data_IF_134920754765
#
_entry.id   IF_134920754765
#
_cell.length_a   1.000
_cell.length_b   1.000
_cell.length_c   1.000
_cell.angle_alpha   90.00
_cell.angle_beta   90.00
_cell.angle_gamma   90.00
#
_symmetry.space_group_name_H-M   'P 1'
#
loop_
_entity.id
_entity.type
_entity.pdbx_description
1 polymer ?
#
# COMPACT_ATOMS: atom_id res chain seq x y z
N UNK A 1 -29.31 -18.88 -15.21
CA UNK A 1 -29.09 -19.36 -14.17
C UNK A 1 -27.50 -19.77 -13.86
N UNK A 2 -26.51 -19.71 -15.13
CA UNK A 2 -25.29 -19.56 -14.69
C UNK A 2 -24.59 -18.17 -14.41
N UNK A 3 -25.36 -17.24 -14.43
CA UNK A 3 -24.68 -16.14 -13.81
C UNK A 3 -24.63 -16.15 -12.24
N UNK A 4 -26.22 -16.34 -11.53
CA UNK A 4 -26.66 -16.04 -10.25
C UNK A 4 -25.68 -16.72 -8.76
N UNK A 5 -24.88 -18.13 -8.62
CA UNK A 5 -24.02 -17.80 -7.97
C UNK A 5 -22.37 -17.38 -8.49
N UNK A 6 -22.21 -16.69 -9.95
CA UNK A 6 -21.06 -15.73 -10.20
C UNK A 6 -21.71 -14.41 -9.42
N UNK A 7 -22.50 -13.98 -9.57
CA UNK A 7 -22.91 -12.84 -8.40
C UNK A 7 -22.93 -12.92 -7.11
N UNK A 8 -23.24 -13.95 -6.79
CA UNK A 8 -23.13 -13.84 -5.15
C UNK A 8 -21.68 -13.90 -4.66
N UNK A 9 -20.92 -14.57 -5.35
CA UNK A 9 -19.16 -14.66 -5.25
C UNK A 9 -18.45 -12.86 -5.05
N UNK A 10 -19.42 -12.51 -6.79
CA UNK A 10 -18.73 -10.84 -6.54
C UNK A 10 -19.15 -10.23 -5.85
N UNK A 11 -20.46 -10.63 -4.69
CA UNK A 11 -20.80 -9.36 -4.32
C UNK A 11 -20.58 -9.42 -2.67
N UNK A 12 -20.19 -11.05 -2.02
CA UNK A 12 -19.15 -11.39 -1.14
C UNK A 12 -18.22 -11.14 -0.95
N UNK A 13 -17.30 -11.18 -2.17
CA UNK A 13 -15.73 -10.40 -2.11
C UNK A 13 -15.64 -9.68 -2.46
N UNK A 14 -16.70 -8.67 -3.07
CA UNK A 14 -16.86 -6.64 -3.02
C UNK A 14 -16.91 -6.64 -1.74
N UNK A 15 -17.89 -7.30 -1.00
CA UNK A 15 -18.14 -6.37 0.32
C UNK A 15 -17.13 -6.35 1.52
N UNK A 16 -15.98 -7.61 1.29
CA UNK A 16 -15.15 -7.62 2.50
C UNK A 16 -13.43 -7.10 1.74
N UNK A 17 -13.19 -7.55 0.44
CA UNK A 17 -11.91 -7.03 -0.06
C UNK A 17 -12.05 -5.46 -0.78
N UNK A 18 -12.81 -5.36 -1.24
CA UNK A 18 -12.79 -4.08 -1.53
C UNK A 18 -12.78 -2.18 -0.78
N UNK A 19 -13.56 -2.64 0.40
CA UNK A 19 -13.18 -1.93 1.53
C UNK A 19 -11.47 -2.31 1.87
N UNK A 20 -11.03 -2.65 1.92
CA UNK A 20 -9.13 -2.98 2.05
C UNK A 20 -8.39 -2.83 0.96
N UNK A 21 -9.01 -2.30 -0.24
CA UNK A 21 -8.21 -1.34 -0.95
C UNK A 21 -7.83 -2.47 -2.42
N UNK A 22 -8.48 -3.83 -2.15
CA UNK A 22 -8.08 -4.92 -3.42
C UNK A 22 -8.88 -4.23 -4.26
N UNK A 23 -8.76 -4.81 -5.65
CA UNK A 23 -9.39 -4.63 -6.78
C UNK A 23 -9.64 -5.90 -7.56
N UNK A 24 -11.06 -5.83 -8.44
CA UNK A 24 -11.24 -6.75 -9.11
C UNK A 24 -10.51 -6.82 -10.49
N UNK A 25 -9.77 -8.05 -11.09
CA UNK A 25 -9.65 -8.06 -12.61
C UNK A 25 -10.79 -8.39 -13.55
N UNK A 26 -11.19 -7.53 -14.32
CA UNK A 26 -12.26 -7.30 -14.81
C UNK A 26 -12.96 -7.93 -14.77
N UNK A 27 -13.99 -8.98 -15.27
CA UNK A 27 -15.28 -9.98 -14.73
C UNK A 27 -15.14 -11.16 -14.43
N UNK A 28 -13.08 -11.01 -14.27
CA UNK A 28 -13.30 -12.42 -13.90
C UNK A 28 -13.52 -12.69 -12.17
N UNK A 29 -13.36 -14.07 -11.18
CA UNK A 29 -13.58 -14.20 -10.50
C UNK A 29 -12.32 -14.10 -9.33
N UNK A 30 -10.99 -13.17 -9.61
CA UNK A 30 -10.00 -12.83 -9.42
C UNK A 30 -9.82 -11.28 -8.97
N UNK A 31 -8.94 -11.09 -7.89
CA UNK A 31 -9.00 -10.07 -6.57
C UNK A 31 -7.27 -9.94 -6.92
N UNK A 32 -7.14 -8.67 -6.70
CA UNK A 32 -5.16 -8.32 -6.45
C UNK A 32 -5.64 -7.16 -5.69
N UNK A 33 -4.60 -7.74 -4.73
CA UNK A 33 -3.95 -6.75 -3.25
C UNK A 33 -2.36 -6.08 -4.23
N UNK A 34 -2.67 -4.60 -4.66
CA UNK A 34 -1.14 -4.73 -5.65
C UNK A 34 -0.14 -3.67 -4.59
N UNK A 35 1.01 -4.33 -4.25
CA UNK A 35 1.80 -3.75 -3.49
C UNK A 35 3.25 -3.62 -3.72
N UNK A 36 2.76 -3.05 -5.43
CA UNK A 36 3.87 -2.62 -6.39
C UNK A 36 4.78 -3.65 -6.99
N UNK A 37 5.37 -4.34 -5.83
CA UNK A 37 6.69 -4.79 -6.55
C UNK A 37 6.46 -6.75 -6.61
N UNK A 38 5.02 -6.85 -5.72
CA UNK A 38 4.81 -7.82 -5.82
C UNK A 38 3.03 -7.93 -5.81
N UNK A 39 2.12 -9.01 -6.47
CA UNK A 39 0.51 -8.79 -6.17
C UNK A 39 0.18 -9.93 -5.30
N UNK A 40 -0.83 -9.62 -4.31
CA UNK A 40 -1.35 -10.70 -3.41
C UNK A 40 -2.80 -10.66 -4.57
N UNK A 41 -2.68 -11.98 -4.80
CA UNK A 41 -3.95 -12.40 -5.87
C UNK A 41 -4.65 -13.58 -5.17
N UNK A 42 -6.04 -12.89 -5.24
CA UNK A 42 -7.21 -13.71 -4.43
C UNK A 42 -8.25 -14.48 -5.70
N UNK A 43 -8.06 -15.77 -5.49
CA UNK A 43 -9.06 -16.07 -6.61
C UNK A 43 -9.72 -17.56 -6.33
N UNK A 44 -11.50 -16.88 -6.64
CA UNK A 44 -12.10 -17.57 -6.08
C UNK A 44 -12.42 -18.90 -7.69
N UNK A 45 -11.28 -20.13 -7.67
CA UNK A 45 -11.29 -20.86 -8.80
C UNK A 45 -12.65 -21.79 -9.13
N UNK A 46 -12.91 -21.51 -10.35
CA UNK A 46 -14.15 -23.02 -10.39
C UNK A 46 -13.31 -24.17 -10.47
N UNK A 47 -14.63 -24.81 -10.29
CA UNK A 47 -14.46 -26.42 -10.57
C UNK A 47 -14.98 -26.73 -12.22
N UNK A 48 -14.56 -28.10 -12.89
CA UNK A 48 -15.09 -28.46 -13.89
C UNK A 48 -16.18 -29.49 -13.73
N UNK A 49 -16.09 -29.81 -12.56
CA UNK A 49 -17.19 -30.94 -12.42
C UNK A 49 -18.28 -30.37 -11.46
N UNK A 50 -18.32 -29.01 -10.73
CA UNK A 50 -19.35 -28.84 -10.40
C UNK A 50 -19.55 -26.97 -9.98
N UNK A 51 -20.20 -26.66 -9.88
CA UNK A 51 -20.50 -25.13 -9.72
C UNK A 51 -20.49 -24.82 -8.37
N UNK A 52 -19.40 -24.19 -8.39
CA UNK A 52 -18.86 -23.78 -7.30
C UNK A 52 -17.80 -22.93 -6.93
N UNK A 53 -17.21 -23.40 -5.88
CA UNK A 53 -15.53 -22.37 -6.03
C UNK A 53 -14.70 -22.92 -4.92
N UNK A 54 -13.40 -22.67 -5.28
CA UNK A 54 -12.00 -22.92 -4.09
C UNK A 54 -11.72 -21.60 -3.98
N UNK A 55 -10.94 -21.69 -2.84
CA UNK A 55 -10.45 -20.28 -2.63
C UNK A 55 -8.72 -20.42 -2.74
N UNK A 56 -7.76 -19.93 -3.64
CA UNK A 56 -6.97 -19.77 -4.00
C UNK A 56 -6.46 -18.30 -3.40
N UNK A 57 -4.88 -18.50 -2.48
CA UNK A 57 -4.54 -17.24 -2.45
C UNK A 57 -3.29 -16.97 -2.71
N UNK A 58 -2.41 -16.18 -3.48
CA UNK A 58 -0.89 -16.18 -3.67
C UNK A 58 -0.10 -14.99 -4.25
N UNK A 59 0.85 -15.08 -3.92
CA UNK A 59 1.82 -14.13 -3.92
C UNK A 59 2.61 -14.34 -5.08
N UNK A 60 2.69 -12.81 -6.26
CA UNK A 60 3.47 -13.44 -7.83
C UNK A 60 4.37 -11.52 -7.72
N UNK A 61 5.59 -12.06 -8.08
CA UNK A 61 6.76 -11.05 -7.94
C UNK A 61 6.81 -10.87 -9.11
N UNK A 62 6.45 -9.44 -9.45
CA UNK A 62 6.27 -8.13 -10.71
C UNK A 62 7.77 -8.23 -11.39
N UNK A 63 8.65 -9.04 -10.88
CA UNK A 63 10.26 -8.66 -11.73
C UNK A 63 10.97 -9.66 -12.17
N UNK A 64 9.61 -11.38 -12.42
CA UNK A 64 10.22 -12.26 -12.92
C UNK A 64 10.18 -12.20 -14.54
N UNK A 65 10.69 -12.78 -15.52
CA UNK A 65 10.82 -11.78 -16.62
C UNK A 65 10.68 -12.97 -17.77
N UNK A 66 9.92 -14.12 -17.17
CA UNK A 66 9.65 -15.21 -18.36
C UNK A 66 8.46 -15.49 -19.03
N UNK A 67 8.27 -15.00 -20.40
CA UNK A 67 6.94 -14.55 -21.24
C UNK A 67 6.12 -15.58 -21.07
N UNK A 68 5.70 -17.25 -20.27
CA UNK A 68 5.09 -17.45 -20.08
C UNK A 68 4.12 -17.42 -18.45
N UNK A 69 5.07 -16.89 -17.70
CA UNK A 69 4.27 -16.37 -16.20
C UNK A 69 3.79 -14.80 -16.87
N UNK A 70 4.05 -13.81 -17.61
CA UNK A 70 3.39 -12.61 -18.14
C UNK A 70 2.18 -12.65 -18.42
N UNK A 71 2.16 -14.10 -19.34
CA UNK A 71 0.43 -14.45 -19.45
C UNK A 71 -0.49 -14.82 -18.82
N UNK A 72 -0.02 -15.01 -17.78
CA UNK A 72 -0.99 -15.85 -16.53
C UNK A 72 -0.13 -15.47 -14.97
N UNK A 73 -0.77 -14.12 -14.22
CA UNK A 73 -0.51 -14.57 -12.89
C UNK A 73 -0.16 -15.70 -12.17
N UNK A 74 0.94 -16.32 -12.10
CA UNK A 74 1.06 -17.27 -11.70
C UNK A 74 1.64 -16.86 -9.93
N UNK A 75 1.22 -17.92 -9.20
CA UNK A 75 1.59 -17.98 -7.97
C UNK A 75 2.88 -18.21 -7.71
N UNK A 76 3.92 -17.22 -7.23
CA UNK A 76 5.26 -17.88 -6.86
C UNK A 76 5.18 -18.34 -5.46
N UNK A 77 4.45 -17.84 -4.31
CA UNK A 77 4.31 -18.24 -3.35
C UNK A 77 2.61 -18.44 -2.80
N UNK A 78 2.01 -19.52 -2.41
CA UNK A 78 1.14 -19.63 -2.06
C UNK A 78 0.07 -20.64 -2.96
N UNK A 79 -1.04 -21.10 -2.50
CA UNK A 79 -2.13 -21.87 -3.63
C UNK A 79 -3.43 -21.70 -2.21
N UNK A 80 -3.73 -23.31 -2.88
CA UNK A 80 -5.30 -23.19 -2.48
C UNK A 80 -5.59 -23.18 -0.90
N UNK A 81 -6.42 -22.76 -0.41
CA UNK A 81 -6.69 -22.66 1.06
C UNK A 81 -7.73 -23.58 1.69
N UNK A 82 -6.82 -24.76 2.25
CA UNK A 82 -7.62 -25.67 2.66
C UNK A 82 -8.23 -25.33 3.80
N UNK A 83 -8.37 -24.22 4.43
CA UNK A 83 -9.13 -24.02 5.68
C UNK A 83 -10.59 -23.95 5.19
N UNK A 84 -11.11 -23.31 4.20
CA UNK A 84 -12.34 -23.32 3.89
C UNK A 84 -13.13 -24.08 2.82
N UNK A 85 -12.12 -25.58 1.97
CA UNK A 85 -12.48 -26.25 1.24
C UNK A 85 -12.99 -25.71 -0.18
N UNK A 86 -13.89 -27.08 -0.27
CA UNK A 86 -14.86 -26.75 -1.73
C UNK A 86 -15.98 -26.01 -1.38
N UNK A 87 -16.96 -25.05 -2.00
CA UNK A 87 -18.08 -24.88 -1.89
C UNK A 87 -19.44 -24.96 -3.02
N UNK A 88 -19.32 -25.89 -2.81
CA UNK A 88 -20.82 -26.39 -4.01
C UNK A 88 -21.88 -25.28 -4.17
N UNK A 89 -22.02 -24.53 -5.35
CA UNK A 89 -24.10 -24.15 -5.16
C UNK A 89 -24.90 -25.18 -5.91
N UNK A 90 -25.94 -25.26 -4.95
CA UNK A 90 -26.68 -26.04 -5.06
C UNK A 90 -27.99 -25.56 -5.31
N UNK A 91 -28.22 -24.22 -5.21
CA UNK A 91 -29.44 -23.49 -5.32
C UNK A 91 -29.93 -22.38 -4.32
N UNK A 92 -29.17 -22.63 -3.69
CA UNK A 92 -29.59 -21.62 -2.10
C UNK A 92 -28.38 -20.34 -2.03
N UNK A 93 -29.24 -19.36 -2.51
CA UNK A 93 -28.25 -17.94 -2.55
C UNK A 93 -27.87 -17.98 -0.86
N UNK A 94 -28.57 -18.14 -0.36
CA UNK A 94 -28.18 -17.25 1.42
C UNK A 94 -27.42 -18.17 1.88
N UNK A 95 -27.48 -19.43 1.97
CA UNK A 95 -26.22 -20.33 2.33
C UNK A 95 -24.84 -20.22 1.41
N UNK A 96 -24.85 -19.90 0.43
CA UNK A 96 -24.29 -19.85 -0.68
C UNK A 96 -23.27 -18.48 -0.60
N UNK A 97 -23.66 -17.27 -0.41
CA UNK A 97 -23.59 -16.18 0.31
C UNK A 97 -22.53 -15.95 1.14
N UNK A 98 -23.19 -16.55 2.50
CA UNK A 98 -22.31 -17.17 3.66
C UNK A 98 -21.20 -17.37 3.81
N UNK A 99 -21.14 -18.65 2.62
CA UNK A 99 -19.93 -19.15 2.68
C UNK A 99 -19.19 -18.35 1.66
N UNK A 100 -19.32 -17.52 0.92
CA UNK A 100 -18.39 -16.87 0.01
C UNK A 100 -17.73 -15.60 0.48
N UNK A 101 -18.90 -15.00 1.82
CA UNK A 101 -18.25 -14.13 2.70
C UNK A 101 -17.15 -15.03 3.70
N UNK A 102 -17.14 -16.43 3.88
CA UNK A 102 -16.19 -16.62 5.11
C UNK A 102 -15.13 -17.22 4.56
N UNK A 103 -15.39 -17.24 2.68
CA UNK A 103 -13.91 -17.69 1.69
C UNK A 103 -13.56 -15.88 1.82
N UNK A 104 -14.08 -14.73 1.48
CA UNK A 104 -13.49 -13.42 1.37
C UNK A 104 -12.47 -13.35 3.16
N UNK A 105 -13.13 -13.60 3.59
CA UNK A 105 -12.52 -13.62 4.83
C UNK A 105 -11.22 -14.25 5.43
N UNK A 106 -11.33 -15.36 5.09
CA UNK A 106 -10.04 -16.30 5.11
C UNK A 106 -9.18 -16.06 3.98
N UNK A 107 -9.48 -15.10 2.53
CA UNK A 107 -8.73 -14.48 1.61
C UNK A 107 -7.44 -13.49 2.57
N UNK A 108 -9.03 -12.51 3.93
CA UNK A 108 -7.94 -11.35 3.81
C UNK A 108 -6.80 -11.75 4.77
N UNK A 109 -7.24 -13.12 6.10
CA UNK A 109 -6.36 -13.45 6.71
C UNK A 109 -5.13 -14.01 5.96
N UNK A 110 -5.18 -14.15 4.78
CA UNK A 110 -3.97 -14.90 4.53
C UNK A 110 -2.98 -13.57 3.42
N UNK A 111 -3.92 -12.50 2.77
CA UNK A 111 -3.60 -11.58 2.28
C UNK A 111 -2.49 -10.48 3.45
N UNK A 112 -3.38 -10.73 4.64
CA UNK A 112 -2.58 -9.87 6.14
C UNK A 112 -1.35 -10.59 6.12
N UNK A 113 -1.27 -12.05 6.04
CA UNK A 113 0.23 -12.75 6.77
C UNK A 113 1.24 -12.76 5.60
N UNK A 114 1.03 -12.91 4.40
CA UNK A 114 1.43 -12.30 3.21
C UNK A 114 2.14 -11.37 3.73
N UNK A 115 1.46 -10.17 3.67
CA UNK A 115 2.30 -8.66 3.91
C UNK A 115 3.34 -8.53 4.72
N UNK A 116 2.45 -9.42 5.90
CA UNK A 116 3.82 -9.78 7.00
C UNK A 116 5.10 -10.18 6.67
N UNK A 117 4.91 -11.30 5.91
CA UNK A 117 5.60 -11.98 5.83
C UNK A 117 7.20 -10.91 4.95
N UNK A 118 6.17 -10.42 4.34
CA UNK A 118 7.51 -9.43 3.03
C UNK A 118 8.62 -8.81 4.28
N UNK A 119 7.77 -8.00 5.36
CA UNK A 119 8.62 -7.99 5.96
C UNK A 119 9.53 -8.60 6.80
N UNK A 120 9.51 -9.91 7.27
CA UNK A 120 10.33 -11.18 7.76
C UNK A 120 11.20 -10.98 6.87
N UNK A 121 10.95 -11.15 5.35
CA UNK A 121 11.74 -11.24 4.20
C UNK A 121 13.16 -10.26 4.24
N UNK A 122 12.72 -9.00 4.40
CA UNK A 122 13.50 -7.81 4.67
C UNK A 122 14.76 -8.17 5.77
N UNK A 123 13.89 -8.26 6.78
CA UNK A 123 14.68 -8.45 7.66
C UNK A 123 16.27 -9.84 7.39
N UNK A 124 15.20 -10.90 6.89
CA UNK A 124 16.20 -12.04 6.42
C UNK A 124 17.38 -12.03 5.48
N UNK A 125 17.54 -11.01 4.46
CA UNK A 125 18.06 -10.58 3.66
C UNK A 125 18.74 -9.25 3.79
N UNK A 126 18.64 -8.61 5.08
CA UNK A 126 19.65 -7.33 4.75
C UNK A 126 19.87 -7.28 6.69
N UNK A 127 21.24 -8.38 6.46
CA UNK A 127 22.07 -8.08 7.51
C UNK A 127 22.37 -7.08 8.34
N UNK A 128 22.58 -6.81 9.65
CA UNK A 128 22.85 -5.33 10.18
C UNK A 128 23.94 -5.74 11.02
N UNK A 129 24.97 -4.63 10.67
CA UNK A 129 26.15 -5.02 12.05
C UNK A 129 25.75 -4.00 13.28
N UNK A 130 25.60 -2.61 12.93
CA UNK A 130 25.44 -1.34 13.87
C UNK A 130 24.14 -0.82 14.08
N UNK A 131 23.22 -0.17 15.34
CA UNK A 131 22.18 0.43 15.31
C UNK A 131 22.11 1.63 14.49
N UNK A 132 23.02 2.24 14.14
CA UNK A 132 22.59 3.07 12.98
C UNK A 132 22.40 2.93 11.75
N UNK A 133 22.47 1.62 10.86
CA UNK A 133 21.70 1.16 10.05
C UNK A 133 21.05 1.11 9.46
N UNK A 134 19.96 0.86 10.43
CA UNK A 134 18.50 0.73 10.85
C UNK A 134 18.05 1.73 10.46
N UNK A 135 18.43 3.58 10.47
CA UNK A 135 17.92 4.47 10.03
C UNK A 135 18.20 4.45 8.60
N UNK A 136 19.20 3.37 7.74
CA UNK A 136 19.19 3.64 6.17
C UNK A 136 17.74 2.54 5.75
N UNK A 137 17.06 2.37 6.35
CA UNK A 137 15.64 1.56 6.26
C UNK A 137 14.78 3.25 5.87
N UNK A 138 14.87 4.17 6.21
CA UNK A 138 14.42 5.34 6.36
C UNK A 138 13.86 5.52 4.62
N UNK A 139 14.38 5.10 3.77
CA UNK A 139 14.23 5.68 2.49
C UNK A 139 13.34 4.41 1.49
N UNK A 140 13.56 3.69 1.94
CA UNK A 140 12.51 1.78 1.76
C UNK A 140 11.36 2.02 2.59
N UNK A 141 11.05 2.50 3.30
CA UNK A 141 9.97 2.69 4.49
C UNK A 141 8.91 4.29 4.01
N UNK A 142 9.93 4.85 3.58
CA UNK A 142 9.14 6.24 2.60
C UNK A 142 8.52 5.92 1.49
N UNK A 143 9.09 5.15 0.68
CA UNK A 143 8.63 4.79 -0.58
C UNK A 143 7.40 4.03 -0.03
N UNK A 144 7.15 2.85 0.56
CA UNK A 144 6.50 2.12 1.17
C UNK A 144 4.83 3.03 1.87
N UNK A 145 5.64 3.85 2.13
CA UNK A 145 4.37 4.80 2.86
C UNK A 145 3.59 5.47 1.27
N UNK A 146 4.44 5.92 0.82
CA UNK A 146 3.97 6.50 -0.89
C UNK A 146 3.33 5.70 -1.42
N UNK A 147 3.38 4.48 -1.81
CA UNK A 147 2.52 3.43 -1.95
C UNK A 147 1.26 3.10 -1.56
N UNK A 148 1.68 2.94 -0.15
CA UNK A 148 0.58 2.70 0.67
C UNK A 148 -0.90 3.85 1.04
N UNK A 149 -0.10 5.39 0.66
CA UNK A 149 -0.95 6.34 0.82
C UNK A 149 -1.41 6.69 -0.39
N UNK A 150 -1.30 6.29 -1.49
CA UNK A 150 -1.30 6.57 -3.27
C UNK A 150 -3.19 6.92 -3.10
N UNK A 151 -4.01 5.69 -2.56
CA UNK A 151 -5.07 5.27 -2.73
C UNK A 151 -6.44 6.25 -1.96
N UNK A 152 -5.71 6.86 -0.55
CA UNK A 152 -6.53 8.03 0.09
C UNK A 152 -7.52 8.24 -0.37
N UNK A 153 -7.24 9.08 -1.46
CA UNK A 153 -8.65 9.59 -2.15
C UNK A 153 -8.76 9.05 -3.36
N UNK A 154 -8.33 8.35 -4.21
CA UNK A 154 -8.27 7.95 -5.14
C UNK A 154 -9.27 7.23 -5.32
N UNK A 155 -9.37 5.96 -3.72
CA UNK A 155 -10.26 4.90 -4.27
C UNK A 155 -11.99 5.39 -4.24
N UNK A 156 -12.38 6.85 -4.18
CA UNK A 156 -13.25 7.54 -4.44
C UNK A 156 -13.75 7.81 -5.75
N UNK A 157 -12.51 8.26 -6.57
CA UNK A 157 -12.91 7.75 -8.07
C UNK A 157 -13.06 6.76 -8.61
N UNK A 158 -13.12 5.25 -7.68
CA UNK A 158 -13.58 4.34 -8.69
C UNK A 158 -14.59 3.89 -7.96
N UNK A 159 -15.66 3.09 -8.81
CA UNK A 159 -16.75 2.69 -8.96
C UNK A 159 -17.88 3.68 -8.61
N UNK A 160 -18.02 4.83 -9.07
CA UNK A 160 -18.97 5.91 -9.31
C UNK A 160 -18.84 6.45 -7.55
N UNK A 161 -18.05 6.29 -6.46
CA UNK A 161 -18.09 6.61 -5.47
C UNK A 161 -18.01 7.96 -5.45
N UNK A 162 -17.79 8.52 -6.27
CA UNK A 162 -16.98 10.06 -5.77
C UNK A 162 -18.80 10.80 -6.12
N UNK A 163 -19.49 10.62 -6.68
CA UNK A 163 -20.58 10.99 -6.95
C UNK A 163 -21.62 11.36 -5.98
N UNK A 164 -21.51 10.22 -5.10
CA UNK A 164 -22.39 10.03 -3.51
C UNK A 164 -21.01 10.75 -2.41
N UNK A 165 -20.12 10.87 -2.80
CA UNK A 165 -18.82 11.59 -1.93
C UNK A 165 -19.34 13.15 -1.84
N UNK A 166 -19.30 13.41 -3.50
CA UNK A 166 -19.40 14.92 -3.09
C UNK A 166 -20.73 15.41 -2.86
N UNK A 167 -21.99 14.39 -2.57
CA UNK A 167 -22.98 15.05 -2.08
C UNK A 167 -22.86 15.50 0.11
N UNK A 168 -21.70 15.07 0.45
CA UNK A 168 -21.47 15.23 1.52
C UNK A 168 -20.91 16.74 1.77
N UNK A 169 -21.26 16.83 2.98
CA UNK A 169 -20.44 18.91 3.48
C UNK A 169 -19.35 18.69 3.00
N UNK A 170 -18.70 19.53 3.01
CA UNK A 170 -17.14 20.00 2.94
C UNK A 170 -16.37 19.42 4.20
N UNK A 171 -16.96 19.80 5.55
CA UNK A 171 -16.76 19.32 6.79
C UNK A 171 -16.70 17.66 6.87
N UNK A 172 -17.30 16.69 6.28
CA UNK A 172 -17.32 15.50 6.29
C UNK A 172 -16.22 14.79 5.38
N UNK A 173 -16.62 15.50 4.43
CA UNK A 173 -15.44 15.08 3.28
C UNK A 173 -13.69 15.47 3.60
N UNK A 174 -13.63 16.52 4.51
CA UNK A 174 -12.24 16.68 5.16
C UNK A 174 -11.84 16.00 6.19
N UNK A 175 -13.00 15.66 6.86
CA UNK A 175 -12.98 14.38 8.29
C UNK A 175 -12.84 13.14 7.72
N UNK A 176 -13.32 12.91 6.73
CA UNK A 176 -13.03 11.46 6.45
C UNK A 176 -11.46 11.03 5.98
N UNK A 177 -10.85 12.35 4.79
CA UNK A 177 -9.83 12.07 4.19
C UNK A 177 -8.93 12.39 5.24
N UNK A 178 -9.12 13.12 6.43
CA UNK A 178 -7.93 13.14 7.75
C UNK A 178 -8.01 12.04 8.22
N UNK A 179 -8.68 11.58 8.57
CA UNK A 179 -9.30 10.21 9.36
C UNK A 179 -8.18 9.17 8.68
N UNK A 180 -8.81 9.14 7.74
CA UNK A 180 -7.77 7.62 6.52
C UNK A 180 -6.09 8.08 6.67
N UNK A 181 -5.42 9.52 6.73
CA UNK A 181 -4.52 10.01 6.44
C UNK A 181 -3.70 9.83 7.55
N UNK A 182 -4.39 10.20 8.87
CA UNK A 182 -4.23 9.15 10.56
C UNK A 182 -3.94 8.24 10.55
N UNK A 183 -5.05 7.66 10.23
CA UNK A 183 -5.19 5.92 10.33
C UNK A 183 -3.63 5.10 9.43
N UNK A 184 -3.66 5.77 8.12
CA UNK A 184 -2.54 5.40 7.18
C UNK A 184 -1.04 5.66 8.11
N UNK A 185 -0.85 6.72 8.44
CA UNK A 185 0.70 6.93 8.96
C UNK A 185 0.66 6.57 10.39
N UNK A 186 -0.01 6.44 11.64
CA UNK A 186 -0.39 5.80 12.49
C UNK A 186 0.00 4.16 12.40
N UNK A 187 -0.53 3.59 11.62
CA UNK A 187 -0.28 2.72 11.26
C UNK A 187 1.10 2.17 10.55
N UNK A 188 1.68 2.71 9.82
CA UNK A 188 3.19 2.91 9.49
C UNK A 188 3.87 2.88 10.46
N UNK A 189 3.60 4.42 11.67
CA UNK A 189 4.78 4.62 12.43
C UNK A 189 4.56 3.41 13.51
N UNK A 190 3.25 2.50 13.87
CA UNK A 190 3.54 1.33 14.66
C UNK A 190 3.99 -0.01 13.65
N UNK A 191 3.83 -0.27 12.67
CA UNK A 191 4.91 -1.34 11.68
C UNK A 191 6.40 -0.75 12.08
N UNK A 192 7.24 0.25 12.33
CA UNK A 192 8.40 0.41 12.01
C UNK A 192 8.74 0.20 13.44
N UNK A 193 8.07 0.73 14.38
CA UNK A 193 8.56 0.76 15.73
C UNK A 193 8.91 -0.93 16.16
N UNK A 194 7.70 -1.74 15.33
CA UNK A 194 7.81 -3.23 15.93
C UNK A 194 9.40 -3.41 14.73
N UNK A 195 9.42 -3.35 13.97
CA UNK A 195 10.49 -3.65 13.09
C UNK A 195 12.04 -3.75 13.32
N UNK A 196 11.96 -1.87 14.11
CA UNK A 196 12.94 -1.44 14.29
C UNK A 196 13.85 -3.26 15.36
N UNK A 197 12.58 -3.18 16.45
CA UNK A 197 13.08 -4.19 17.35
C UNK A 197 13.20 -6.11 16.64
N UNK A 198 12.45 -6.19 16.16
CA UNK A 198 12.82 -7.21 15.13
C UNK A 198 14.30 -7.42 14.61
N UNK A 199 15.04 -6.80 13.82
CA UNK A 199 15.82 -6.17 13.47
C UNK A 199 16.98 -6.65 14.81
N UNK A 200 17.03 -5.72 16.24
CA UNK A 200 17.49 -5.99 17.29
C UNK A 200 17.32 -7.14 17.73
N UNK A 201 16.47 -8.10 17.63
CA UNK A 201 16.64 -9.35 18.40
C UNK A 201 16.93 -10.49 17.33
N UNK A 202 17.09 -10.32 16.16
CA UNK A 202 17.75 -10.59 14.94
C UNK A 202 19.14 -10.93 15.06
N UNK A 203 19.80 -9.91 14.71
CA UNK A 203 20.86 -9.56 14.69
C UNK A 203 21.82 -9.12 15.55
N UNK A 204 21.15 -8.85 16.82
CA UNK A 204 21.95 -8.44 18.02
C UNK A 204 23.25 -7.03 17.78
N UNK A 205 22.77 -6.47 17.28
CA UNK A 205 23.43 -5.07 16.23
C UNK A 205 24.58 -4.72 17.56
N UNK A 206 25.54 -4.10 17.27
CA UNK A 206 26.92 -3.57 18.07
C UNK A 206 26.63 -1.94 18.33
N UNK A 207 26.15 -1.06 19.16
CA UNK A 207 26.57 0.20 19.44
C UNK A 207 27.52 0.47 19.56
N UNK A 208 28.29 0.74 18.13
CA UNK A 208 29.44 1.92 18.03
C UNK A 208 29.04 3.47 18.50
N UNK A 209 27.86 4.22 18.50
CA UNK A 209 27.68 5.01 18.14
C UNK A 209 27.78 5.66 19.61
N UNK A 210 28.18 5.64 20.73
CA UNK A 210 28.18 6.33 21.96
C UNK A 210 26.98 6.66 22.71
N UNK A 211 25.73 6.65 21.79
CA UNK A 211 24.43 7.52 21.64
C UNK A 211 23.92 6.35 22.50
N UNK A 212 22.86 6.17 23.38
CA UNK A 212 21.90 5.63 24.15
C UNK A 212 21.01 4.55 23.12
N UNK A 213 20.93 3.70 23.22
CA UNK A 213 20.03 2.72 22.40
C UNK A 213 18.60 3.66 22.04
N UNK A 214 18.12 4.04 23.28
CA UNK A 214 16.78 4.20 23.41
C UNK A 214 16.34 5.73 22.49
N UNK A 215 17.40 6.81 22.37
CA UNK A 215 17.82 7.65 21.49
C UNK A 215 17.75 7.39 20.35
N UNK A 216 18.83 6.33 20.22
CA UNK A 216 18.90 6.09 18.41
C UNK A 216 17.81 5.41 17.93
N UNK A 217 16.77 4.44 18.68
CA UNK A 217 15.37 4.29 18.35
C UNK A 217 14.26 5.42 18.01
N UNK A 218 14.33 6.82 19.13
CA UNK A 218 13.33 7.29 19.32
C UNK A 218 13.38 8.52 17.44
N UNK A 219 14.71 8.92 17.72
CA UNK A 219 15.51 9.42 15.98
C UNK A 219 15.01 8.58 14.94
N UNK A 220 15.03 7.29 14.57
CA UNK A 220 15.20 6.24 13.94
C UNK A 220 13.36 6.64 13.32
N UNK A 221 12.33 6.26 14.60
CA UNK A 221 11.35 6.00 14.37
C UNK A 221 10.84 7.56 13.68
N UNK A 222 11.17 9.00 14.49
CA UNK A 222 10.51 10.07 14.29
C UNK A 222 11.05 10.63 12.66
N UNK A 223 12.37 10.18 12.30
CA UNK A 223 12.86 10.34 11.01
C UNK A 223 12.06 9.62 10.10
N UNK A 224 11.81 8.43 10.37
CA UNK A 224 10.69 7.71 9.51
C UNK A 224 9.66 8.28 9.37
N UNK A 225 9.07 8.54 10.57
CA UNK A 225 7.45 9.33 10.48
C UNK A 225 7.70 10.39 9.69
N UNK A 226 8.33 11.42 9.52
CA UNK A 226 8.18 12.37 9.13
C UNK A 226 8.47 12.17 7.45
N UNK A 227 9.56 11.49 7.04
CA UNK A 227 9.90 10.73 5.67
C UNK A 227 8.51 10.26 5.15
N UNK A 228 7.88 9.65 5.62
CA UNK A 228 6.76 9.02 5.27
C UNK A 228 5.69 9.52 5.03
N UNK A 229 5.28 10.76 5.84
CA UNK A 229 3.96 11.82 5.90
C UNK A 229 4.39 12.47 4.60
N UNK A 230 5.90 12.95 4.80
CA UNK A 230 6.06 13.78 3.11
C UNK A 230 5.81 12.53 2.16
N UNK A 231 6.85 11.78 1.56
CA UNK A 231 6.39 10.67 0.37
C UNK A 231 4.70 10.43 0.10
N UNK A 232 3.83 10.13 1.46
CA UNK A 232 2.82 9.37 1.41
C UNK A 232 1.98 10.47 1.38
N UNK A 233 1.97 12.09 1.76
CA UNK A 233 1.17 12.90 0.91
C UNK A 233 1.26 13.28 -0.34
N UNK A 234 2.73 13.61 -0.66
CA UNK A 234 3.18 13.70 -2.15
C UNK A 234 2.32 12.70 -3.36
N UNK A 235 2.84 11.46 -2.61
CA UNK A 235 1.86 10.11 -3.57
C UNK A 235 0.77 10.56 -3.89
N UNK A 236 -0.03 10.93 -2.90
CA UNK A 236 -1.55 11.02 -2.62
C UNK A 236 -2.10 12.48 -3.50
N UNK A 237 -1.13 13.20 -3.69
CA UNK A 237 -1.36 14.81 -3.80
C UNK A 237 -0.96 14.14 -5.45
N UNK A 238 -0.39 13.72 -6.08
CA UNK A 238 0.36 13.26 -7.65
C UNK A 238 -0.87 12.48 -7.63
N UNK A 239 -1.43 11.25 -7.66
CA UNK A 239 -2.42 10.63 -7.53
C UNK A 239 -4.16 11.54 -7.96
N UNK A 240 -4.12 12.14 -6.72
CA UNK A 240 -5.43 12.95 -7.07
C UNK A 240 -5.31 14.34 -8.31
N UNK A 241 -4.27 14.99 -8.82
CA UNK A 241 -3.96 16.08 -9.60
C UNK A 241 -3.71 14.74 -11.15
N UNK A 242 -3.17 13.51 -10.95
CA UNK A 242 -3.20 13.18 -12.25
C UNK A 242 -3.94 12.29 -12.76
N UNK A 243 -5.21 11.97 -11.73
CA UNK A 243 -6.52 10.76 -11.59
C UNK A 243 -5.48 9.74 -11.93
N UNK A 244 -4.84 9.31 -12.18
CA UNK A 244 -4.51 7.28 -12.03
C UNK A 244 -3.22 7.40 -10.91
N UNK A 245 -3.90 5.86 -10.56
CA UNK A 245 -3.03 5.71 -9.70
C UNK A 245 -1.27 5.34 -9.78
N UNK A 246 -1.49 4.22 -11.04
CA UNK A 246 -0.09 3.77 -11.43
C UNK A 246 1.05 5.12 -12.20
N UNK A 247 0.23 6.13 -12.77
CA UNK A 247 1.56 7.30 -12.93
C UNK A 247 1.56 8.03 -11.65
N UNK A 248 0.65 8.42 -10.79
CA UNK A 248 0.77 8.81 -9.54
C UNK A 248 1.92 8.28 -8.64
N UNK A 249 1.99 7.30 -8.52
CA UNK A 249 2.89 6.00 -8.17
C UNK A 249 4.30 6.28 -8.76
N UNK A 250 4.46 6.21 -9.94
CA UNK A 250 6.15 5.88 -10.90
C UNK A 250 6.56 7.01 -10.90
N UNK A 251 5.58 8.57 -10.51
CA UNK A 251 6.72 9.64 -10.87
C UNK A 251 7.27 9.86 -9.13
N UNK A 252 6.43 9.59 -7.80
CA UNK A 252 7.06 8.92 -6.98
C UNK A 252 8.05 8.22 -6.79
N UNK A 253 7.82 7.34 -7.32
CA UNK A 253 9.33 6.19 -7.17
C UNK A 253 10.42 6.81 -8.58
N UNK A 254 9.71 7.25 -9.50
CA UNK A 254 11.44 7.98 -9.96
C UNK A 254 12.01 9.08 -9.05
N UNK A 255 11.06 10.20 -8.69
CA UNK A 255 11.25 11.14 -7.42
C UNK A 255 12.54 10.38 -6.01
N UNK A 256 11.62 9.02 -5.68
CA UNK A 256 12.59 8.35 -4.89
C UNK A 256 14.02 8.16 -5.25
N UNK A 257 13.84 7.42 -6.75
CA UNK A 257 15.05 7.23 -6.88
C UNK A 257 16.22 8.02 -7.01
N UNK A 258 15.75 9.06 -7.69
CA UNK A 258 16.47 10.52 -7.52
C UNK A 258 16.59 11.00 -5.92
N UNK A 259 16.18 10.94 -5.12
CA UNK A 259 16.54 10.76 -3.54
C UNK A 259 17.26 10.07 -3.01
N UNK A 260 17.51 9.39 -3.45
CA UNK A 260 18.17 7.88 -3.11
C UNK A 260 19.56 7.43 -3.65
N UNK A 261 19.46 8.48 -5.10
CA UNK A 261 20.38 7.97 -5.52
C UNK A 261 22.07 8.74 -5.56
N UNK A 262 23.14 8.77 -5.97
CA UNK A 262 23.96 9.86 -5.72
C UNK A 262 24.46 11.36 -6.45
N UNK A 263 23.69 11.51 -7.35
CA UNK A 263 23.33 12.90 -7.69
C UNK A 263 22.71 13.77 -6.61
N UNK A 264 21.91 13.25 -5.76
CA UNK A 264 21.68 13.89 -4.78
C UNK A 264 22.21 14.82 -3.69
N UNK A 265 23.62 14.58 -3.72
CA UNK A 265 24.93 14.74 -3.10
C UNK A 265 25.48 16.63 -3.66
N UNK A 266 24.54 16.76 -5.22
CA UNK A 266 24.76 18.29 -5.93
C UNK A 266 24.07 19.46 -5.33
N UNK A 267 22.74 18.32 -4.32
CA UNK A 267 21.68 19.52 -4.06
C UNK A 267 21.84 20.03 -2.53
N UNK A 268 21.81 21.21 -2.50
CA UNK A 268 21.96 21.89 -0.84
C UNK A 268 21.50 20.59 0.23
N UNK A 269 22.08 20.58 1.62
CA UNK A 269 21.73 20.13 2.41
C UNK A 269 20.10 19.82 3.02
N UNK A 270 19.69 20.43 2.78
CA UNK A 270 17.99 20.77 3.73
C UNK A 270 17.29 19.90 2.33
N UNK A 271 17.69 20.03 1.16
CA UNK A 271 16.71 19.64 0.02
C UNK A 271 17.39 18.00 0.15
N UNK A 272 17.93 17.83 0.99
CA UNK A 272 18.62 16.25 0.83
C UNK A 272 17.95 15.14 1.87
N UNK A 273 16.68 14.73 1.66
CA UNK A 273 15.94 13.93 2.34
C UNK A 273 16.03 12.89 3.29
N UNK A 274 17.12 11.80 2.49
CA UNK A 274 17.24 11.34 3.15
C UNK A 274 18.92 11.33 4.00
N UNK A 275 19.58 12.05 4.18
CA UNK A 275 20.93 12.47 4.82
C UNK A 275 20.75 12.42 6.04
N UNK A 276 22.04 11.61 5.93
CA UNK A 276 22.45 11.18 7.57
C UNK A 276 23.79 12.24 8.06
N UNK A 277 23.61 12.93 9.09
CA UNK A 277 24.72 13.70 9.03
C UNK A 277 25.64 12.67 10.13
N UNK A 278 27.03 12.84 9.59
CA UNK A 278 28.17 12.00 9.93
C UNK A 278 28.43 11.32 9.13
N UNK A 279 28.44 11.50 7.47
CA UNK A 279 29.16 11.46 6.30
C UNK A 279 30.91 11.67 6.52
N UNK A 280 31.30 12.74 7.23
CA UNK A 280 32.84 13.31 7.49
C UNK A 280 33.33 12.76 8.23
N UNK A 281 32.63 12.34 9.28
CA UNK A 281 33.63 12.08 10.62
C UNK A 281 33.99 10.40 10.95
N UNK A 282 35.21 10.27 11.10
CA UNK A 282 35.97 8.46 11.37
C UNK A 282 35.00 7.63 12.38
N UNK A 283 34.01 8.39 12.86
CA UNK A 283 33.42 7.83 14.47
C UNK A 283 32.35 6.88 14.07
N UNK A 284 32.02 6.39 13.14
CA UNK A 284 30.80 5.48 13.15
C UNK A 284 28.95 6.40 13.25
N UNK A 285 28.93 7.75 13.36
CA UNK A 285 28.00 8.09 14.11
C UNK A 285 26.88 8.17 12.72
N UNK A 286 25.94 7.45 12.37
CA UNK A 286 24.63 8.02 11.70
C UNK A 286 23.74 8.39 11.93
N UNK A 287 23.10 9.85 11.81
CA UNK A 287 21.89 10.29 12.82
C UNK A 287 21.02 11.03 11.79
N UNK A 288 19.68 11.12 11.66
CA UNK A 288 19.03 11.87 10.38
C UNK A 288 19.80 13.17 10.36
N UNK A 289 19.78 14.02 9.83
CA UNK A 289 19.93 15.48 9.40
C UNK A 289 18.46 16.32 9.37
N UNK A 290 18.16 16.12 10.76
CA UNK A 290 17.08 17.05 11.23
C UNK A 290 16.25 18.14 10.48
N UNK A 291 17.18 18.81 10.14
CA UNK A 291 16.57 20.14 9.39
C UNK A 291 16.24 20.08 8.07
N UNK A 292 16.14 18.93 7.62
CA UNK A 292 15.64 18.40 6.01
C UNK A 292 14.04 17.76 6.86
N UNK A 293 14.25 17.01 7.24
CA UNK A 293 13.15 16.44 7.99
C UNK A 293 12.13 17.22 8.67
N UNK A 294 12.21 18.35 9.23
CA UNK A 294 11.26 19.44 9.25
C UNK A 294 11.35 20.03 7.94
N UNK A 295 11.74 20.60 6.81
CA UNK A 295 11.05 21.24 5.64
C UNK A 295 10.34 20.32 4.92
N UNK A 296 10.58 18.97 4.75
CA UNK A 296 10.05 17.91 4.14
C UNK A 296 8.22 17.81 5.04
N UNK A 297 8.39 17.85 6.35
CA UNK A 297 7.25 17.56 7.29
C UNK A 297 6.16 18.63 6.97
N UNK A 298 6.32 20.17 6.63
CA UNK A 298 6.40 21.72 6.39
C UNK A 298 6.01 21.45 5.10
N UNK A 299 6.74 21.16 4.03
CA UNK A 299 5.95 20.63 2.82
C UNK A 299 4.88 20.07 2.70
N UNK A 300 4.92 18.63 3.21
CA UNK A 300 3.85 17.61 3.79
C UNK A 300 2.74 18.06 4.03
N UNK A 301 2.55 19.07 5.00
CA UNK A 301 1.65 20.40 5.49
C UNK A 301 0.61 20.95 4.43
N UNK A 302 1.56 21.64 3.90
CA UNK A 302 1.42 22.60 2.86
C UNK A 302 0.14 21.74 1.25
N UNK A 303 0.97 20.47 0.94
CA UNK A 303 0.46 19.65 0.05
C UNK A 303 -1.10 19.09 0.82
N UNK A 304 -0.95 18.87 2.11
CA UNK A 304 -2.19 17.90 2.33
C UNK A 304 -3.29 19.82 2.49
N UNK A 305 -3.05 20.75 3.06
CA UNK A 305 -3.94 21.74 2.36
C UNK A 305 -4.22 21.93 1.64
N UNK A 306 -3.33 21.82 0.16
CA UNK A 306 -3.80 21.96 -1.41
C UNK A 306 -4.56 20.98 -1.36
N UNK A 307 -4.17 19.06 -1.23
CA UNK A 307 -5.71 18.13 -1.24
C UNK A 307 -6.88 18.62 -0.49
N UNK A 308 -7.36 19.17 0.44
CA UNK A 308 -8.14 19.39 1.49
C UNK A 308 -8.57 20.46 0.34
N UNK A 309 -7.89 21.68 -0.29
CA UNK A 309 -8.64 22.40 -1.02
C UNK A 309 -9.07 21.88 -2.33
N UNK A 310 -8.35 21.04 -3.01
CA UNK A 310 -9.17 20.39 -3.84
C UNK A 310 -10.13 19.50 -4.11
N UNK A 311 -10.21 18.36 -2.66
CA UNK A 311 -11.78 18.31 -2.38
C UNK A 311 -13.03 18.78 -2.23
N UNK A 312 -12.94 19.97 -2.54
CA UNK A 312 -13.67 20.92 -2.22
C UNK A 312 -14.64 21.37 -3.76
N UNK A 313 -13.08 21.00 -4.72
CA UNK A 313 -13.56 21.34 -6.32
C UNK A 313 -13.94 19.99 -6.69
N UNK A 314 -15.06 19.96 -7.32
CA UNK A 314 -15.89 18.97 -8.27
C UNK A 314 -14.80 18.73 -9.14
N UNK A 315 -15.07 17.09 -9.64
CA UNK A 315 -14.06 17.11 -11.14
C UNK A 315 -14.55 17.33 -12.03
N UNK A 316 -13.93 18.17 -12.80
CA UNK A 316 -14.82 17.83 -14.06
C UNK A 316 -15.00 17.01 -14.58
N UNK A 317 -16.50 16.70 -15.16
CA UNK A 317 -17.45 15.40 -16.00
C UNK A 317 -16.69 15.56 -17.03
N UNK A 318 -15.92 16.47 -17.82
CA UNK A 318 -15.67 16.56 -18.78
C UNK A 318 -14.33 16.30 -19.76
N UNK A 319 -13.71 15.47 -18.66
CA UNK A 319 -12.56 14.59 -19.93
C UNK A 319 -12.93 13.23 -19.97
N UNK A 320 -12.92 13.46 -21.51
CA UNK A 320 -13.66 12.23 -22.28
C UNK A 320 -12.46 10.87 -21.93
N UNK A 321 -13.65 9.91 -20.82
CA UNK A 321 -12.99 8.52 -20.82
C UNK A 321 -14.04 8.14 -19.26
N UNK A 322 -15.10 9.26 -19.18
CA UNK A 322 -16.25 8.59 -17.94
C UNK A 322 -17.58 8.20 -18.41
N UNK A 323 -17.37 8.08 -20.07
CA UNK A 323 -18.72 7.63 -20.45
C UNK A 323 -19.08 6.19 -21.30
N UNK A 324 -19.06 5.53 -20.44
CA UNK A 324 -19.15 3.55 -20.87
C UNK A 324 -19.75 2.99 -19.21
N UNK A 325 -20.69 3.40 -18.52
CA UNK A 325 -22.14 2.62 -17.54
C UNK A 325 -22.57 3.54 -17.26
N UNK A 326 -23.14 4.13 -18.15
CA UNK A 326 -24.90 5.03 -18.01
C UNK A 326 -25.53 3.91 -18.71
N UNK A 327 -26.82 3.47 -17.84
CA UNK A 327 -27.67 2.59 -18.67
C UNK A 327 -28.04 2.95 -19.51
N UNK A 328 -28.04 3.19 -20.90
CA UNK A 328 -29.38 3.54 -21.52
C UNK A 328 -30.68 3.03 -21.85
N UNK A 329 -31.19 3.29 -21.00
CA UNK A 329 -32.89 2.45 -20.89
C UNK A 329 -33.50 2.77 -22.12
N UNK A 330 -34.05 1.51 -22.65
CA UNK A 330 -34.96 1.60 -23.23
C UNK A 330 -36.26 1.41 -22.73
#
# INVERSE_FOLDING_TARGET
MLEQHNKIINAAAKKILAPEGLFRVGSSRTWIDDNGYFVIQVEFQPSSYDRGSYLNVGISFLWETSERLNETLAFNIGYRVNKVGYASYRGNDAAYEKKMEDFAEAAMEKVREYSMLFMVIIILVRPISSYSEISVFESSVALLAGVFMADNYYMEYMNDRISTYYLFPFKKKCTSLLKRIVISQVYLIALIAVFYWGFVLMYHPTNYSGVSIAVLYIQCVCACAASMFFMGILCFTATNLLRNIGIGIGCVFLLWLFLTSSITRILPQLLQLFKLSGEVVQDGFLTPYWPSRILYAVVAIGLLFLNLYLVNKQPDYNKKGWCKHGNKGK
#
